data_IF_878054634732
#
_entry.id   IF_878054634732
#
_cell.length_a   1.000
_cell.length_b   1.000
_cell.length_c   1.000
_cell.angle_alpha   90.00
_cell.angle_beta   90.00
_cell.angle_gamma   90.00
#
_symmetry.space_group_name_H-M   'P 1'
#
loop_
_entity.id
_entity.type
_entity.pdbx_description
1 polymer ?
#
# COMPACT_ATOMS: atom_id res chain seq x y z
N UNK A 1 -28.57 40.41 45.63
CA UNK A 1 -30.26 39.75 46.43
C UNK A 1 -30.02 40.46 47.67
N UNK A 2 -28.78 40.82 48.66
CA UNK A 2 -28.93 40.99 49.89
C UNK A 2 -28.86 42.27 50.78
N UNK A 3 -28.37 43.49 49.68
CA UNK A 3 -28.30 44.99 49.77
C UNK A 3 -29.72 45.38 49.91
N UNK A 4 -30.48 45.29 49.13
CA UNK A 4 -31.77 45.46 48.38
C UNK A 4 -32.84 44.94 49.43
N UNK A 5 -32.74 44.14 49.80
CA UNK A 5 -33.62 43.21 50.89
C UNK A 5 -33.05 43.92 52.27
N UNK A 6 -32.18 44.29 52.81
CA UNK A 6 -31.87 45.36 53.47
C UNK A 6 -32.55 46.88 53.38
N UNK A 7 -32.71 47.05 52.31
CA UNK A 7 -33.17 48.59 51.83
C UNK A 7 -34.81 48.73 52.11
N UNK A 8 -35.48 47.48 51.52
CA UNK A 8 -36.41 46.84 51.71
C UNK A 8 -37.21 46.54 53.65
N UNK A 9 -36.01 46.40 54.25
CA UNK A 9 -36.68 46.37 55.65
C UNK A 9 -35.97 47.67 56.37
N UNK A 10 -36.16 48.80 55.59
CA UNK A 10 -36.14 50.43 56.24
C UNK A 10 -36.98 50.48 57.16
N UNK A 11 -36.72 51.05 58.33
CA UNK A 11 -37.39 51.91 59.61
C UNK A 11 -38.53 52.07 59.21
N UNK A 12 -40.08 51.67 60.05
CA UNK A 12 -41.34 52.69 59.89
C UNK A 12 -40.62 54.09 58.97
N UNK A 13 -41.30 54.54 57.86
CA UNK A 13 -41.77 55.55 57.22
C UNK A 13 -41.88 55.41 55.85
N UNK A 14 -41.20 54.54 55.22
CA UNK A 14 -41.04 54.48 53.74
C UNK A 14 -42.53 53.40 53.02
N UNK A 15 -43.00 54.47 52.08
CA UNK A 15 -44.47 53.50 51.40
C UNK A 15 -43.72 52.10 51.03
N UNK A 16 -44.73 51.25 51.74
CA UNK A 16 -44.46 50.25 51.20
C UNK A 16 -44.58 49.62 49.48
N UNK A 17 -43.71 49.21 48.98
CA UNK A 17 -43.18 48.74 48.09
C UNK A 17 -43.90 47.84 46.99
N UNK A 18 -44.77 49.23 45.94
CA UNK A 18 -46.14 49.02 45.59
C UNK A 18 -46.46 47.28 44.62
N UNK A 19 -47.47 46.58 45.09
CA UNK A 19 -47.22 45.02 44.32
C UNK A 19 -46.90 45.36 43.26
N UNK A 20 -46.92 46.34 41.95
CA UNK A 20 -46.95 46.65 40.99
C UNK A 20 -44.89 46.42 40.42
N UNK A 21 -44.50 46.87 41.55
CA UNK A 21 -42.77 47.20 41.30
C UNK A 21 -42.19 46.01 41.72
N UNK A 22 -43.37 44.78 42.33
CA UNK A 22 -42.52 43.66 43.47
C UNK A 22 -42.61 42.75 41.56
N UNK A 23 -43.96 42.52 41.09
CA UNK A 23 -44.23 42.20 40.09
C UNK A 23 -43.38 42.07 39.03
N UNK A 24 -43.15 43.65 38.64
CA UNK A 24 -42.04 44.27 37.37
C UNK A 24 -40.37 43.91 37.68
N UNK A 25 -40.17 43.50 39.06
CA UNK A 25 -38.68 42.99 39.73
C UNK A 25 -38.84 41.75 39.50
N UNK A 26 -39.64 40.81 39.60
CA UNK A 26 -39.58 39.77 39.80
C UNK A 26 -39.80 38.84 38.24
N UNK A 27 -40.46 39.42 37.05
CA UNK A 27 -40.30 39.17 36.02
C UNK A 27 -38.85 39.83 35.28
N UNK A 28 -38.43 40.65 35.75
CA UNK A 28 -36.86 41.59 35.53
C UNK A 28 -36.08 40.42 35.58
N UNK A 29 -36.07 39.73 37.09
CA UNK A 29 -35.15 38.41 37.43
C UNK A 29 -35.50 37.11 36.86
N UNK A 30 -36.23 36.99 36.44
CA UNK A 30 -36.36 36.14 35.33
C UNK A 30 -36.13 35.80 34.29
N UNK A 31 -36.21 37.30 33.29
CA UNK A 31 -35.67 37.66 31.99
C UNK A 31 -34.40 37.44 32.54
N UNK A 32 -33.61 38.01 33.75
CA UNK A 32 -32.15 38.14 33.71
C UNK A 32 -31.17 36.88 34.04
N UNK A 33 -32.24 35.94 34.83
CA UNK A 33 -31.96 34.35 35.00
C UNK A 33 -32.17 34.07 33.74
N UNK A 34 -33.02 33.92 32.86
CA UNK A 34 -33.14 33.52 31.63
C UNK A 34 -31.91 33.72 30.58
N UNK A 35 -31.40 34.64 30.73
CA UNK A 35 -30.13 35.06 29.91
C UNK A 35 -29.04 35.15 30.55
N UNK A 36 -28.40 34.79 31.82
CA UNK A 36 -27.59 34.64 32.55
C UNK A 36 -27.21 33.26 32.13
N UNK A 37 -28.26 32.11 31.82
CA UNK A 37 -28.05 30.83 31.37
C UNK A 37 -28.13 30.20 29.93
N UNK A 38 -28.75 31.26 28.92
CA UNK A 38 -28.31 31.16 28.01
C UNK A 38 -27.28 31.59 27.67
N UNK A 39 -26.13 32.22 28.45
CA UNK A 39 -24.98 33.09 28.06
C UNK A 39 -23.87 31.85 28.61
N UNK A 40 -24.43 31.18 30.26
CA UNK A 40 -23.49 30.22 30.38
C UNK A 40 -23.10 28.95 29.79
N UNK A 41 -24.12 28.44 29.02
CA UNK A 41 -24.79 27.63 28.66
C UNK A 41 -23.58 27.70 26.72
N UNK A 42 -23.34 29.11 26.25
CA UNK A 42 -22.82 29.37 25.35
C UNK A 42 -21.33 29.37 25.80
N UNK A 43 -21.34 30.23 27.09
CA UNK A 43 -19.71 30.09 27.42
C UNK A 43 -18.79 28.42 28.01
N UNK A 44 -19.97 27.37 28.43
CA UNK A 44 -19.60 26.42 28.82
C UNK A 44 -18.94 25.59 27.25
N UNK A 45 -20.53 25.65 26.31
CA UNK A 45 -19.96 25.09 24.59
C UNK A 45 -18.36 25.33 24.46
N UNK A 46 -18.27 27.23 23.97
CA UNK A 46 -16.70 27.13 23.77
C UNK A 46 -15.65 26.64 25.06
N UNK A 47 -15.85 26.70 25.95
CA UNK A 47 -14.89 25.85 26.67
C UNK A 47 -14.68 24.54 26.12
N UNK A 48 -15.73 23.64 26.22
CA UNK A 48 -15.54 22.15 25.85
C UNK A 48 -14.70 22.32 24.34
N UNK A 49 -15.19 22.95 23.57
CA UNK A 49 -14.45 23.19 22.34
C UNK A 49 -13.13 23.70 22.18
N UNK A 50 -12.70 24.43 23.27
CA UNK A 50 -11.38 25.13 23.59
C UNK A 50 -10.50 23.56 24.00
N UNK A 51 -11.32 22.60 24.85
CA UNK A 51 -10.50 21.93 25.40
C UNK A 51 -10.16 20.80 24.32
N UNK A 52 -11.14 20.33 23.59
CA UNK A 52 -11.48 19.61 22.00
C UNK A 52 -9.95 20.28 21.86
N UNK A 53 -10.33 21.14 21.38
CA UNK A 53 -8.58 21.58 20.48
C UNK A 53 -7.10 21.90 21.03
N UNK A 54 -7.18 21.33 22.32
CA UNK A 54 -5.94 21.86 23.27
C UNK A 54 -5.70 19.72 23.03
N UNK A 55 -6.75 18.93 23.25
CA UNK A 55 -6.40 17.54 23.19
C UNK A 55 -6.21 17.28 21.78
N UNK A 56 -7.16 17.52 20.59
CA UNK A 56 -6.39 17.55 19.05
C UNK A 56 -4.96 18.14 19.15
N UNK A 57 -4.53 19.21 19.63
CA UNK A 57 -3.13 19.06 19.24
C UNK A 57 -2.26 18.75 19.76
N UNK A 58 -2.55 18.15 21.22
CA UNK A 58 -1.53 17.31 21.49
C UNK A 58 -1.39 15.97 21.18
N UNK A 59 -2.15 15.06 20.04
CA UNK A 59 -2.85 13.94 20.10
C UNK A 59 -2.02 14.04 18.42
N UNK A 60 -2.38 15.12 17.58
CA UNK A 60 -1.59 15.89 16.86
C UNK A 60 -0.06 15.57 16.62
N UNK A 61 0.66 16.21 17.84
CA UNK A 61 1.99 15.96 18.24
C UNK A 61 2.67 15.42 18.52
N UNK A 62 2.01 14.33 18.86
CA UNK A 62 2.05 13.53 20.21
C UNK A 62 2.20 11.89 19.56
N UNK A 63 1.45 11.56 19.77
CA UNK A 63 0.35 10.20 19.05
C UNK A 63 0.59 9.88 17.39
N UNK A 64 0.31 11.05 16.74
CA UNK A 64 0.37 10.83 15.10
C UNK A 64 2.17 10.06 14.83
N UNK A 65 3.10 11.39 15.37
CA UNK A 65 4.54 10.34 15.12
C UNK A 65 5.11 9.44 15.38
N UNK A 66 4.11 8.64 16.66
CA UNK A 66 4.21 7.24 17.00
C UNK A 66 3.77 6.05 16.57
N UNK A 67 2.38 6.36 15.53
CA UNK A 67 2.02 5.55 14.71
C UNK A 67 2.43 5.96 13.40
N UNK A 68 2.99 7.05 12.77
CA UNK A 68 4.18 6.78 11.45
C UNK A 68 5.54 6.22 11.52
N UNK A 69 6.23 6.40 12.68
CA UNK A 69 7.46 6.00 12.91
C UNK A 69 7.85 4.50 12.61
N UNK A 70 6.87 3.88 12.23
CA UNK A 70 6.64 2.10 12.24
C UNK A 70 6.03 1.83 13.80
N UNK A 71 4.74 1.09 13.35
CA UNK A 71 4.21 0.23 14.33
C UNK A 71 4.33 -0.97 14.61
N UNK A 72 5.93 -1.01 15.85
CA UNK A 72 6.12 -2.01 16.19
C UNK A 72 5.22 -2.69 17.62
N UNK A 73 5.00 -3.32 17.99
CA UNK A 73 4.32 -4.59 19.34
C UNK A 73 3.29 -3.80 19.97
N UNK A 74 4.43 -2.30 20.38
CA UNK A 74 4.40 -1.50 21.67
C UNK A 74 3.97 -0.32 21.31
N UNK A 75 3.66 0.07 19.62
CA UNK A 75 2.94 1.11 19.04
C UNK A 75 1.84 1.99 19.70
N UNK A 76 1.03 0.85 20.32
CA UNK A 76 -0.49 1.00 20.94
C UNK A 76 -0.29 1.19 22.59
N UNK A 77 0.34 0.59 23.17
CA UNK A 77 0.91 0.76 24.44
C UNK A 77 1.66 2.35 24.41
N UNK A 78 2.59 2.85 23.72
CA UNK A 78 3.16 4.47 23.58
C UNK A 78 1.69 5.15 23.58
N UNK A 79 1.40 5.27 22.60
CA UNK A 79 0.11 5.56 21.72
C UNK A 79 -0.90 5.64 23.23
N UNK A 80 -1.44 4.64 23.90
CA UNK A 80 -2.09 4.81 25.36
C UNK A 80 -1.67 5.87 26.13
N UNK A 81 -0.15 5.58 26.18
CA UNK A 81 0.35 6.49 27.27
C UNK A 81 0.04 7.98 27.34
N UNK A 82 0.49 8.29 25.83
CA UNK A 82 0.55 9.62 25.35
C UNK A 82 -0.66 10.11 25.12
N UNK A 83 -2.14 9.10 25.45
CA UNK A 83 -3.44 9.49 25.29
C UNK A 83 -3.82 9.80 26.92
N UNK A 84 -2.96 9.07 28.10
CA UNK A 84 -3.41 8.95 29.54
C UNK A 84 -3.16 10.32 29.55
N UNK A 85 -2.14 11.04 29.31
CA UNK A 85 -1.17 12.19 29.41
C UNK A 85 -2.09 13.33 28.77
N UNK A 86 -2.84 13.11 27.55
CA UNK A 86 -4.11 13.82 26.75
C UNK A 86 -4.95 14.22 27.86
N UNK A 87 -5.99 13.13 28.05
CA UNK A 87 -6.83 13.23 29.00
C UNK A 87 -6.75 13.78 29.85
N UNK A 88 -5.86 13.51 31.26
CA UNK A 88 -5.54 14.13 32.57
C UNK A 88 -5.43 15.65 32.26
N UNK A 89 -4.60 16.14 30.81
CA UNK A 89 -4.76 17.65 30.82
C UNK A 89 -5.73 17.70 30.12
N UNK A 90 -6.81 17.55 29.78
CA UNK A 90 -8.25 17.91 29.24
C UNK A 90 -8.74 17.70 30.75
N UNK A 91 -9.02 16.73 31.53
CA UNK A 91 -9.74 16.88 32.89
C UNK A 91 -8.82 18.25 33.91
N UNK A 92 -7.52 18.29 33.53
CA UNK A 92 -7.29 19.25 34.80
C UNK A 92 -7.85 20.82 33.67
N UNK A 93 -7.60 21.21 32.61
CA UNK A 93 -8.35 22.01 32.05
C UNK A 93 -9.83 22.10 32.23
N UNK A 94 -10.63 21.23 32.04
CA UNK A 94 -12.25 21.19 32.71
C UNK A 94 -11.85 21.74 33.89
N UNK A 95 -11.47 21.29 34.97
CA UNK A 95 -11.72 21.74 36.25
C UNK A 95 -11.32 23.32 36.49
N UNK A 96 -10.26 23.72 35.18
CA UNK A 96 -9.71 25.19 35.50
C UNK A 96 -10.66 26.32 35.01
N UNK A 97 -11.41 25.62 33.69
CA UNK A 97 -12.08 26.62 33.42
C UNK A 97 -13.46 26.71 33.75
N UNK A 98 -14.10 25.28 34.12
CA UNK A 98 -15.25 24.99 34.46
C UNK A 98 -15.97 25.06 36.07
N UNK A 99 -14.75 24.42 36.82
CA UNK A 99 -14.83 24.76 38.03
C UNK A 99 -15.17 25.87 39.21
N UNK A 100 -14.66 26.15 40.26
CA UNK A 100 -15.07 27.13 41.11
C UNK A 100 -14.85 28.31 40.92
N UNK A 101 -13.39 27.89 40.00
CA UNK A 101 -12.47 29.31 39.79
C UNK A 101 -12.78 29.60 38.36
N UNK A 102 -13.42 28.92 37.62
CA UNK A 102 -14.20 29.57 36.64
C UNK A 102 -15.40 30.48 35.94
N UNK A 103 -16.48 29.24 35.63
CA UNK A 103 -17.97 29.14 35.35
C UNK A 103 -18.54 28.96 36.04
N UNK A 104 -18.07 28.62 37.35
CA UNK A 104 -18.73 28.09 38.85
C UNK A 104 -19.75 27.20 38.81
N UNK A 105 -19.48 26.30 37.99
CA UNK A 105 -20.75 25.30 37.74
C UNK A 105 -20.86 23.94 39.26
N UNK A 106 -22.00 23.85 39.20
CA UNK A 106 -22.15 22.64 40.45
C UNK A 106 -21.60 21.56 39.89
N UNK A 107 -21.15 20.82 41.23
CA UNK A 107 -20.34 19.51 41.09
C UNK A 107 -20.84 18.49 39.91
N UNK A 108 -22.14 18.12 40.27
CA UNK A 108 -23.20 17.55 39.49
C UNK A 108 -23.17 17.83 37.92
N UNK A 109 -23.21 18.76 37.73
CA UNK A 109 -23.10 19.95 36.61
C UNK A 109 -21.88 19.25 35.51
N UNK A 110 -20.71 19.56 36.62
CA UNK A 110 -19.18 19.53 35.79
C UNK A 110 -19.05 18.23 35.82
N UNK A 111 -19.28 17.24 36.44
CA UNK A 111 -19.24 15.72 36.27
C UNK A 111 -19.79 15.55 34.73
N UNK A 112 -21.41 15.61 34.45
CA UNK A 112 -21.83 15.35 33.44
C UNK A 112 -21.09 15.77 31.90
N UNK A 113 -20.68 17.52 32.23
CA UNK A 113 -19.96 18.24 31.04
C UNK A 113 -18.60 16.91 31.21
N UNK A 114 -17.77 16.82 32.00
CA UNK A 114 -16.45 16.02 32.19
C UNK A 114 -16.45 14.55 31.15
N UNK A 115 -17.88 13.75 31.64
CA UNK A 115 -18.29 12.56 31.01
C UNK A 115 -18.21 13.11 29.12
N UNK A 116 -18.88 14.31 28.82
CA UNK A 116 -19.56 14.57 27.89
C UNK A 116 -18.68 15.08 26.64
N UNK A 117 -17.46 15.52 27.41
CA UNK A 117 -16.23 15.98 26.95
C UNK A 117 -15.48 14.62 26.34
N UNK A 118 -15.24 14.00 27.75
CA UNK A 118 -14.68 12.81 27.68
C UNK A 118 -15.08 11.96 26.28
N UNK A 119 -16.30 11.25 26.39
CA UNK A 119 -16.80 11.13 24.68
C UNK A 119 -16.63 11.52 23.33
N UNK A 120 -16.24 12.62 24.07
CA UNK A 120 -16.11 13.51 22.26
C UNK A 120 -14.76 13.64 21.86
N UNK A 121 -14.11 13.71 23.28
CA UNK A 121 -12.55 13.24 22.88
C UNK A 121 -11.96 11.77 22.13
N UNK A 122 -12.66 11.09 22.78
CA UNK A 122 -12.50 9.36 22.45
C UNK A 122 -12.77 9.47 21.35
N UNK A 123 -14.00 9.67 20.75
CA UNK A 123 -14.95 9.45 19.53
C UNK A 123 -14.56 10.33 18.30
N UNK A 124 -13.85 11.27 18.32
CA UNK A 124 -12.72 12.10 17.79
C UNK A 124 -11.72 11.20 17.52
N UNK A 125 -10.83 11.14 18.08
CA UNK A 125 -9.67 10.21 18.18
C UNK A 125 -10.17 9.14 17.40
N UNK A 126 -10.78 7.98 17.56
CA UNK A 126 -10.75 6.63 16.84
C UNK A 126 -10.96 7.19 15.64
N UNK A 127 -11.98 8.12 15.43
CA UNK A 127 -12.44 8.90 13.85
C UNK A 127 -10.83 9.10 13.28
N UNK A 128 -9.98 10.13 14.18
CA UNK A 128 -8.73 10.14 13.51
C UNK A 128 -7.62 9.25 13.08
N UNK A 129 -7.97 7.86 14.41
CA UNK A 129 -6.84 7.35 14.34
C UNK A 129 -7.52 6.42 13.01
N UNK A 130 -8.20 6.04 12.69
CA UNK A 130 -9.57 4.96 11.57
C UNK A 130 -9.03 5.74 9.90
N UNK A 131 -9.13 7.52 10.06
CA UNK A 131 -8.46 8.17 9.13
C UNK A 131 -6.89 8.08 8.93
N UNK A 132 -6.24 8.45 9.60
CA UNK A 132 -4.62 8.38 9.73
C UNK A 132 -4.33 6.62 8.77
N UNK A 133 -4.54 5.37 9.43
CA UNK A 133 -4.55 4.20 9.12
C UNK A 133 -5.49 4.46 7.93
N UNK A 134 -6.06 4.54 7.68
CA UNK A 134 -6.63 4.50 5.60
C UNK A 134 -7.78 3.26 5.35
N UNK A 135 -7.85 2.90 6.32
CA UNK A 135 -9.54 1.51 6.43
C UNK A 135 -8.36 0.53 5.87
N UNK A 136 -9.00 0.00 4.97
CA UNK A 136 -8.86 -1.00 3.93
C UNK A 136 -7.58 -0.91 3.08
N UNK A 137 -7.22 0.30 2.47
CA UNK A 137 -6.39 0.66 1.61
C UNK A 137 -5.14 0.91 2.72
N UNK A 138 -5.27 1.28 3.24
CA UNK A 138 -4.17 2.12 4.01
C UNK A 138 -3.52 0.99 5.19
N UNK A 139 -4.27 0.45 5.52
CA UNK A 139 -3.96 -1.53 6.07
C UNK A 139 -2.67 -1.59 4.84
N UNK A 140 -3.27 -2.22 4.09
CA UNK A 140 -2.90 -3.04 2.56
C UNK A 140 -0.98 -2.61 2.30
N UNK A 141 -1.44 -1.08 2.41
CA UNK A 141 -0.09 0.16 2.28
C UNK A 141 0.62 -0.29 2.95
N UNK A 142 -0.02 -0.46 4.42
CA UNK A 142 0.95 -0.82 5.53
C UNK A 142 2.13 -2.21 5.55
N UNK A 143 0.60 -3.23 5.03
CA UNK A 143 1.42 -4.76 4.96
C UNK A 143 2.87 -4.70 3.90
N UNK A 144 2.42 -4.09 3.01
CA UNK A 144 3.21 -4.35 1.47
C UNK A 144 4.79 -3.27 1.94
N UNK A 145 4.82 -2.05 2.35
CA UNK A 145 5.86 -1.55 3.18
C UNK A 145 6.92 -2.65 3.79
N UNK A 146 5.90 -2.94 5.10
CA UNK A 146 6.58 -3.71 6.21
C UNK A 146 7.42 -5.01 5.07
N UNK A 147 6.58 -5.37 4.38
CA UNK A 147 6.93 -6.74 3.49
C UNK A 147 7.92 -5.93 3.25
N UNK A 148 7.63 -5.10 2.19
CA UNK A 148 9.36 -4.46 1.55
C UNK A 148 10.35 -4.61 1.73
N UNK A 149 10.27 -4.32 3.27
CA UNK A 149 11.45 -3.58 4.27
C UNK A 149 12.12 -4.55 4.55
N UNK A 150 11.32 -5.75 5.00
CA UNK A 150 11.98 -6.94 5.13
C UNK A 150 12.76 -7.96 4.55
N UNK A 151 11.68 -7.84 3.22
CA UNK A 151 12.25 -8.70 2.02
C UNK A 151 13.85 -8.04 1.08
N UNK A 152 13.21 -6.63 0.55
CA UNK A 152 14.04 -6.18 -0.34
C UNK A 152 15.20 -5.16 0.24
N UNK A 153 15.26 -5.07 1.66
CA UNK A 153 16.08 -4.43 2.16
C UNK A 153 16.91 -4.97 3.48
N UNK A 154 18.15 -4.74 3.59
CA UNK A 154 18.75 -5.17 4.76
C UNK A 154 18.58 -4.60 6.26
N UNK A 155 19.63 -5.24 7.37
CA UNK A 155 19.25 -4.30 8.66
C UNK A 155 19.61 -2.95 8.66
N UNK A 156 20.68 -2.41 7.78
CA UNK A 156 21.00 -1.48 7.76
C UNK A 156 20.37 -0.48 6.60
N UNK A 157 19.15 -0.89 6.50
CA UNK A 157 18.52 0.16 5.05
C UNK A 157 18.51 -0.06 4.09
N UNK A 158 19.74 -1.10 3.12
CA UNK A 158 20.47 -0.84 2.31
C UNK A 158 19.40 -1.90 1.15
N UNK A 159 19.41 -1.58 0.05
CA UNK A 159 18.47 -3.02 -0.96
C UNK A 159 19.65 -3.90 -1.12
N UNK A 160 18.74 -4.98 -0.88
CA UNK A 160 19.44 -6.55 -0.59
C UNK A 160 19.84 -6.98 -1.59
N UNK A 161 21.07 -7.28 -2.23
CA UNK A 161 21.53 -8.13 -3.44
C UNK A 161 21.54 -9.34 -2.50
N UNK A 162 20.74 -10.29 -4.09
CA UNK A 162 20.58 -11.93 -3.75
C UNK A 162 21.78 -12.28 -4.04
N UNK A 163 22.52 -12.70 -3.11
CA UNK A 163 23.64 -14.12 -2.79
C UNK A 163 23.65 -15.71 -3.27
N UNK A 164 24.04 -16.34 -4.34
CA UNK A 164 23.90 -18.05 -4.76
C UNK A 164 23.29 -18.56 -3.57
N UNK A 165 24.16 -18.36 -2.58
CA UNK A 165 24.00 -18.98 -0.81
C UNK A 165 22.42 -18.54 -0.31
N UNK A 166 21.94 -17.89 -0.60
CA UNK A 166 21.23 -17.11 0.42
C UNK A 166 19.81 -17.79 0.16
N UNK A 167 18.96 -18.24 1.42
CA UNK A 167 17.91 -18.72 1.82
C UNK A 167 16.80 -17.73 1.91
N UNK A 168 16.64 -17.52 0.19
CA UNK A 168 15.27 -16.78 0.03
C UNK A 168 14.32 -17.10 0.54
N UNK A 169 13.93 -18.17 1.13
CA UNK A 169 12.26 -18.94 1.42
C UNK A 169 12.39 -18.38 3.32
N UNK A 170 13.26 -18.78 3.70
CA UNK A 170 13.16 -18.16 5.34
C UNK A 170 13.13 -16.57 5.33
N UNK A 171 13.61 -15.91 4.91
CA UNK A 171 13.66 -14.85 4.75
C UNK A 171 12.42 -14.07 4.10
N UNK A 172 11.60 -14.73 3.12
CA UNK A 172 10.29 -15.10 2.39
C UNK A 172 9.34 -15.08 3.61
N UNK A 173 9.04 -16.36 4.24
CA UNK A 173 8.70 -16.12 5.45
C UNK A 173 8.36 -15.25 6.50
N UNK A 174 9.66 -15.56 6.60
CA UNK A 174 9.91 -13.94 8.00
C UNK A 174 9.25 -12.65 7.53
N UNK A 175 9.49 -12.02 6.75
CA UNK A 175 8.65 -10.72 5.41
C UNK A 175 7.57 -11.09 5.45
N UNK A 176 6.57 -12.36 5.37
CA UNK A 176 5.44 -12.54 5.09
C UNK A 176 4.64 -12.12 6.59
N UNK A 177 5.20 -12.97 7.77
CA UNK A 177 4.47 -13.01 9.07
C UNK A 177 4.79 -11.64 9.60
N UNK A 178 5.89 -11.17 9.15
CA UNK A 178 6.08 -9.41 9.65
C UNK A 178 5.25 -8.78 9.39
N UNK A 179 4.53 -9.01 7.92
CA UNK A 179 3.61 -7.84 7.18
C UNK A 179 2.14 -8.57 7.77
N UNK A 180 1.91 -10.27 7.97
CA UNK A 180 0.59 -10.14 8.37
C UNK A 180 0.45 -9.93 9.58
N UNK A 181 1.77 -9.71 10.98
CA UNK A 181 1.04 -9.38 12.03
C UNK A 181 0.97 -8.02 12.01
N UNK A 182 1.61 -7.01 11.05
CA UNK A 182 1.22 -5.72 11.04
C UNK A 182 -0.02 -5.44 10.73
N UNK A 183 -0.69 -6.42 9.83
CA UNK A 183 -2.37 -6.33 9.55
C UNK A 183 -3.10 -6.41 10.54
N UNK A 184 -2.98 -7.49 11.53
CA UNK A 184 -3.68 -7.99 12.82
C UNK A 184 -3.77 -6.90 13.39
N UNK A 185 -2.31 -6.34 13.66
CA UNK A 185 -2.17 -5.19 14.77
C UNK A 185 -3.00 -3.62 14.42
N UNK A 186 -3.01 -3.68 12.83
CA UNK A 186 -3.92 -2.35 12.57
C UNK A 186 -5.29 -2.80 12.10
N UNK A 187 -5.51 -3.87 12.10
CA UNK A 187 -7.45 -4.22 11.65
C UNK A 187 -8.05 -3.79 13.05
N UNK A 188 -7.53 -4.53 14.14
CA UNK A 188 -8.28 -3.61 15.62
C UNK A 188 -7.72 -2.47 16.27
N UNK A 189 -8.02 -1.00 16.59
CA UNK A 189 -7.53 -0.18 17.49
C UNK A 189 -7.70 -0.72 18.55
N UNK A 190 -7.08 -1.13 19.72
CA UNK A 190 -7.15 -1.30 21.14
C UNK A 190 -6.26 -0.52 22.08
N UNK A 191 -6.93 0.13 22.54
CA UNK A 191 -7.20 1.16 23.69
C UNK A 191 -7.00 0.90 24.87
N UNK A 192 -6.79 -0.18 25.25
CA UNK A 192 -7.15 -0.67 26.60
C UNK A 192 -8.44 -0.11 27.61
N UNK A 193 -8.12 0.31 28.69
CA UNK A 193 -9.17 0.94 29.36
C UNK A 193 -10.46 1.97 28.39
N UNK A 194 -10.09 2.38 27.27
CA UNK A 194 -10.55 2.97 26.56
C UNK A 194 -11.59 2.17 25.75
N UNK A 195 -11.58 1.15 24.96
CA UNK A 195 -12.13 0.10 24.47
C UNK A 195 -11.30 -0.32 23.26
N UNK A 196 -11.87 -0.97 22.08
CA UNK A 196 -11.73 -1.45 21.44
C UNK A 196 -12.41 -1.23 20.02
N UNK A 197 -12.02 -0.57 19.08
CA UNK A 197 -12.51 -0.07 17.49
C UNK A 197 -11.87 -1.23 16.48
N UNK A 198 -12.89 -1.74 15.50
CA UNK A 198 -12.08 -2.57 14.56
C UNK A 198 -12.32 -1.25 13.34
N UNK A 199 -11.08 -1.28 12.63
CA UNK A 199 -10.87 -0.42 11.52
C UNK A 199 -11.02 -1.21 10.27
N UNK A 200 -10.88 -3.08 10.33
CA UNK A 200 -11.33 -3.81 9.17
C UNK A 200 -11.83 -4.58 9.67
N UNK A 201 -13.03 -5.61 8.61
CA UNK A 201 -13.59 -6.58 9.39
C UNK A 201 -12.89 -7.82 9.08
N UNK A 202 -13.02 -9.02 10.17
CA UNK A 202 -12.31 -10.33 9.79
C UNK A 202 -12.15 -11.20 8.29
N UNK A 203 -13.41 -10.85 7.38
CA UNK A 203 -13.44 -11.23 6.16
C UNK A 203 -12.49 -10.26 5.11
N UNK A 204 -12.37 -8.79 5.31
CA UNK A 204 -11.84 -8.29 4.41
C UNK A 204 -10.09 -8.22 5.09
N UNK A 205 -10.02 -8.20 6.09
CA UNK A 205 -8.58 -8.79 6.79
C UNK A 205 -7.95 -10.27 6.02
N UNK A 206 -8.96 -11.28 5.84
CA UNK A 206 -8.33 -12.33 4.68
C UNK A 206 -7.98 -12.05 3.65
N UNK A 207 -9.24 -11.35 3.07
CA UNK A 207 -9.01 -10.94 1.34
C UNK A 207 -7.26 -9.75 1.64
N UNK A 208 -7.08 -9.21 2.44
CA UNK A 208 -5.91 -8.32 2.32
C UNK A 208 -4.83 -9.06 2.78
N UNK A 209 -4.78 -10.24 3.50
CA UNK A 209 -3.62 -11.35 3.24
C UNK A 209 -3.33 -12.11 1.94
N UNK A 210 -4.87 -12.68 1.67
CA UNK A 210 -4.50 -12.75 0.15
C UNK A 210 -3.86 -12.05 -1.15
N UNK A 211 -4.46 -10.88 -1.09
CA UNK A 211 -3.57 -9.75 -1.58
C UNK A 211 -2.33 -9.73 -1.52
N UNK A 212 -1.94 -9.68 0.04
CA UNK A 212 -0.38 -9.78 0.49
C UNK A 212 0.49 -10.74 -0.48
N UNK A 213 -0.13 -11.95 -0.49
CA UNK A 213 0.53 -13.57 -0.46
C UNK A 213 0.43 -13.60 -2.14
N UNK A 214 -0.35 -12.91 -2.93
CA UNK A 214 0.07 -12.79 -4.09
C UNK A 214 0.86 -11.97 -4.77
N UNK A 215 1.19 -10.88 -4.13
CA UNK A 215 2.09 -9.90 -4.50
C UNK A 215 3.21 -10.19 -3.96
N UNK A 216 3.60 -10.82 -2.69
CA UNK A 216 4.56 -11.15 -2.30
C UNK A 216 5.35 -12.46 -3.20
N UNK A 217 4.49 -13.35 -3.68
CA UNK A 217 5.04 -14.67 -4.57
C UNK A 217 5.92 -13.94 -6.25
N UNK A 218 5.08 -12.79 -6.49
CA UNK A 218 5.97 -12.00 -7.79
C UNK A 218 7.25 -11.52 -6.95
N UNK A 219 7.45 -10.88 -6.12
CA UNK A 219 8.49 -10.27 -5.30
C UNK A 219 9.35 -11.67 -5.68
N UNK A 220 8.95 -12.61 -4.65
CA UNK A 220 9.60 -14.04 -4.62
C UNK A 220 10.11 -14.54 -6.07
N UNK A 221 9.82 -14.93 -6.58
CA UNK A 221 10.30 -15.44 -7.88
C UNK A 221 11.12 -14.33 -8.80
N UNK A 222 10.89 -12.93 -8.01
CA UNK A 222 11.98 -11.94 -8.82
C UNK A 222 13.36 -12.38 -8.38
N UNK A 223 13.11 -12.25 -7.15
CA UNK A 223 14.58 -12.95 -6.42
C UNK A 223 15.03 -14.10 -6.26
N UNK A 224 14.21 -15.05 -6.88
CA UNK A 224 14.67 -16.55 -7.51
C UNK A 224 15.51 -16.28 -8.59
N UNK A 225 15.03 -15.36 -9.83
CA UNK A 225 15.70 -15.26 -10.94
C UNK A 225 16.86 -14.36 -10.63
N UNK A 226 17.14 -13.15 -9.48
CA UNK A 226 18.28 -12.37 -9.62
C UNK A 226 19.34 -13.31 -9.16
N UNK A 227 18.79 -14.07 -8.09
CA UNK A 227 19.55 -15.18 -7.27
C UNK A 227 20.73 -16.29 -8.18
N UNK A 228 19.71 -17.01 -9.67
CA UNK A 228 20.09 -17.46 -10.97
C UNK A 228 20.95 -16.39 -11.42
N UNK A 229 21.04 -15.37 -11.76
CA UNK A 229 21.48 -14.71 -12.70
C UNK A 229 23.27 -14.22 -12.08
N UNK A 230 23.02 -14.47 -10.31
CA UNK A 230 24.09 -14.23 -9.66
C UNK A 230 25.12 -15.81 -9.61
N UNK A 231 24.22 -16.27 -9.62
CA UNK A 231 25.28 -17.77 -9.90
C UNK A 231 25.97 -18.06 -11.67
N UNK A 232 25.31 -17.49 -12.44
CA UNK A 232 25.44 -17.24 -13.78
C UNK A 232 26.87 -16.17 -13.84
N UNK A 233 27.37 -16.15 -12.94
CA UNK A 233 28.52 -15.59 -13.38
C UNK A 233 29.36 -16.30 -14.61
N UNK A 234 29.55 -15.89 -15.65
CA UNK A 234 30.32 -16.24 -16.75
C UNK A 234 31.50 -15.83 -16.61
N UNK A 235 32.49 -16.84 -16.32
CA UNK A 235 33.86 -16.58 -16.48
C UNK A 235 34.20 -16.95 -17.75
N UNK A 236 34.58 -15.74 -18.34
CA UNK A 236 34.74 -15.85 -19.76
C UNK A 236 35.88 -16.72 -19.65
N UNK A 237 36.00 -17.93 -20.59
CA UNK A 237 36.77 -18.96 -20.29
C UNK A 237 38.50 -18.72 -20.61
N UNK A 238 39.19 -18.77 -19.76
CA UNK A 238 40.68 -18.03 -19.62
C UNK A 238 41.29 -18.68 -21.31
N UNK A 239 40.84 -19.77 -21.71
CA UNK A 239 41.01 -20.05 -23.14
C UNK A 239 40.59 -19.21 -24.07
N UNK A 240 39.38 -18.60 -24.09
CA UNK A 240 39.20 -18.00 -24.93
C UNK A 240 39.73 -16.46 -25.27
N UNK A 241 39.88 -15.89 -24.08
CA UNK A 241 40.73 -14.36 -24.03
C UNK A 241 42.27 -14.87 -24.34
N UNK A 242 42.54 -15.86 -24.19
CA UNK A 242 43.86 -16.15 -25.16
C UNK A 242 44.05 -16.69 -26.16
N UNK A 243 43.19 -17.32 -26.50
CA UNK A 243 42.21 -17.82 -28.54
C UNK A 243 42.11 -16.41 -29.09
N UNK A 244 41.55 -15.31 -28.34
CA UNK A 244 41.30 -14.09 -28.66
C UNK A 244 42.82 -13.27 -29.19
N UNK A 245 43.68 -13.24 -27.86
CA UNK A 245 45.03 -12.89 -27.93
C UNK A 245 45.80 -13.03 -29.04
N UNK A 246 46.28 -14.71 -29.27
CA UNK A 246 46.81 -15.44 -30.27
C UNK A 246 46.02 -15.50 -31.63
N UNK A 247 44.57 -15.27 -31.99
CA UNK A 247 44.30 -14.82 -33.37
C UNK A 247 44.47 -13.65 -33.78
N UNK A 248 44.02 -12.78 -33.04
CA UNK A 248 44.25 -11.11 -32.98
C UNK A 248 45.77 -11.03 -33.63
N UNK A 249 46.59 -11.39 -33.03
CA UNK A 249 48.10 -11.25 -32.94
C UNK A 249 48.87 -11.42 -34.09
N UNK A 250 48.15 -12.76 -35.20
CA UNK A 250 48.66 -12.43 -36.49
C UNK A 250 47.97 -11.56 -37.60
N UNK A 251 46.83 -10.90 -36.77
CA UNK A 251 46.13 -9.72 -37.54
C UNK A 251 46.97 -8.52 -37.31
N UNK A 252 47.36 -8.47 -35.83
CA UNK A 252 47.96 -7.48 -35.21
C UNK A 252 49.42 -7.24 -36.03
N UNK A 253 50.29 -8.14 -36.57
CA UNK A 253 51.70 -9.04 -37.36
C UNK A 253 51.15 -8.37 -38.32
N UNK A 254 50.06 -8.59 -39.36
CA UNK A 254 49.85 -7.80 -40.47
C UNK A 254 49.59 -6.46 -40.76
N UNK A 255 49.06 -5.82 -39.62
CA UNK A 255 48.94 -4.18 -39.50
C UNK A 255 50.24 -4.03 -39.42
N UNK A 256 51.05 -4.34 -38.63
CA UNK A 256 52.33 -3.56 -38.49
C UNK A 256 53.23 -4.20 -39.26
N UNK A 257 53.41 -5.05 -40.04
CA UNK A 257 54.40 -5.40 -41.15
C UNK A 257 54.30 -4.58 -42.59
N UNK A 258 52.64 -4.10 -42.70
CA UNK A 258 52.55 -3.45 -43.91
C UNK A 258 51.64 -1.54 -43.69
N UNK A 259 52.96 -1.09 -43.35
CA UNK A 259 52.90 0.58 -43.31
C UNK A 259 51.99 1.61 -43.71
N UNK A 260 50.90 0.77 -44.29
CA UNK A 260 49.73 1.13 -45.48
C UNK A 260 48.87 1.26 -44.69
N UNK A 261 48.61 0.09 -44.24
CA UNK A 261 47.42 -0.64 -43.08
C UNK A 261 47.39 0.78 -41.66
N UNK A 262 48.85 0.77 -41.17
CA UNK A 262 48.77 2.12 -40.04
C UNK A 262 47.99 3.05 -40.28
N UNK A 263 48.36 3.66 -41.73
CA UNK A 263 47.90 4.80 -42.20
C UNK A 263 46.49 4.87 -42.39
N UNK A 264 46.11 3.58 -43.18
CA UNK A 264 44.86 3.60 -43.10
C UNK A 264 43.73 3.91 -41.81
N UNK A 265 44.84 2.37 -40.61
CA UNK A 265 43.67 2.73 -39.63
C UNK A 265 43.83 4.28 -39.05
N UNK A 266 44.88 4.71 -39.02
CA UNK A 266 45.20 6.05 -38.04
C UNK A 266 44.12 6.79 -39.28
N UNK A 267 44.06 6.62 -40.50
CA UNK A 267 43.24 7.73 -41.03
C UNK A 267 41.75 7.76 -40.59
N UNK A 268 41.45 6.15 -40.76
CA UNK A 268 39.86 6.18 -40.13
C UNK A 268 39.76 6.11 -39.14
N UNK A 269 40.65 6.25 -37.99
CA UNK A 269 40.63 6.80 -36.15
C UNK A 269 40.00 8.21 -36.24
N UNK A 270 41.09 8.90 -37.65
CA UNK A 270 40.88 10.56 -37.26
C UNK A 270 39.53 10.56 -38.07
N UNK A 271 39.16 10.34 -38.98
CA UNK A 271 37.62 10.25 -39.74
C UNK A 271 36.70 9.99 -38.72
N UNK A 272 36.61 8.66 -37.98
CA UNK A 272 35.76 8.38 -37.16
C UNK A 272 35.49 9.52 -35.72
N UNK A 273 37.18 10.14 -35.45
CA UNK A 273 37.03 11.16 -34.95
C UNK A 273 36.39 12.49 -35.14
N UNK A 274 36.54 12.97 -36.07
CA UNK A 274 35.91 13.96 -36.76
C UNK A 274 34.54 13.54 -37.07
N UNK A 275 33.91 12.39 -37.31
CA UNK A 275 32.67 12.31 -37.55
C UNK A 275 32.09 12.55 -36.03
N UNK A 276 32.59 11.89 -35.17
CA UNK A 276 32.04 12.53 -33.22
C UNK A 276 32.36 13.58 -32.98
N UNK A 277 33.23 14.30 -33.83
CA UNK A 277 33.44 15.85 -33.18
C UNK A 277 32.39 16.58 -33.77
N UNK A 278 31.86 15.80 -34.96
CA UNK A 278 31.01 16.88 -35.81
C UNK A 278 29.51 16.29 -35.44
N UNK A 279 29.68 15.75 -34.36
CA UNK A 279 28.01 15.40 -33.86
C UNK A 279 27.71 14.53 -34.88
N UNK A 280 28.30 13.51 -35.83
CA UNK A 280 27.37 12.98 -37.24
C UNK A 280 26.07 11.82 -36.83
N UNK A 281 26.37 11.71 -35.35
CA UNK A 281 25.31 10.58 -35.08
C UNK A 281 23.93 11.65 -34.85
N UNK A 282 23.74 12.86 -34.53
CA UNK A 282 22.82 13.83 -34.29
C UNK A 282 22.20 13.87 -35.83
N UNK A 283 23.39 14.72 -36.72
CA UNK A 283 23.01 15.05 -38.45
C UNK A 283 22.54 13.53 -39.52
N UNK A 284 22.84 12.36 -38.91
CA UNK A 284 22.37 10.76 -39.61
C UNK A 284 21.20 10.61 -38.78
N UNK A 285 20.83 10.58 -37.96
CA UNK A 285 19.87 9.74 -37.15
C UNK A 285 18.04 10.35 -37.30
N UNK A 286 18.52 11.69 -37.57
CA UNK A 286 16.74 12.40 -37.56
C UNK A 286 16.41 12.22 -39.19
N UNK A 287 17.22 12.40 -40.01
CA UNK A 287 17.18 11.78 -41.45
C UNK A 287 16.46 10.58 -42.06
N UNK A 288 17.50 9.77 -41.03
CA UNK A 288 17.09 8.25 -41.44
C UNK A 288 16.10 7.82 -40.36
N UNK A 289 15.87 8.35 -39.20
CA UNK A 289 14.11 8.09 -38.73
C UNK A 289 13.17 8.61 -39.38
N UNK A 290 13.18 9.58 -40.01
CA UNK A 290 12.04 10.39 -40.90
C UNK A 290 12.27 9.32 -41.66
N UNK A 291 13.40 9.27 -42.88
CA UNK A 291 13.20 8.33 -43.90
C UNK A 291 12.31 6.77 -43.58
N UNK A 292 12.63 6.16 -42.83
CA UNK A 292 12.43 4.96 -42.38
C UNK A 292 10.93 4.72 -41.52
N UNK A 293 10.55 5.89 -41.30
CA UNK A 293 9.20 6.00 -40.40
C UNK A 293 8.22 5.45 -41.44
N UNK A 294 7.52 5.79 -42.78
CA UNK A 294 6.62 4.96 -43.40
C UNK A 294 6.84 3.29 -43.67
N UNK A 295 8.28 3.13 -44.08
CA UNK A 295 8.32 1.71 -43.69
C UNK A 295 8.03 1.08 -42.71
N UNK A 296 8.05 1.23 -41.24
CA UNK A 296 8.21 0.51 -40.12
C UNK A 296 6.70 0.68 -39.81
N UNK A 297 6.26 1.55 -40.47
CA UNK A 297 4.49 1.61 -40.07
C UNK A 297 3.94 0.98 -41.38
N UNK A 298 3.95 0.66 -42.39
CA UNK A 298 3.69 -0.51 -43.28
C UNK A 298 3.91 -2.32 -42.42
N UNK A 299 5.33 -2.14 -41.50
CA UNK A 299 5.40 -3.87 -41.33
C UNK A 299 5.02 -3.58 -40.35
N UNK A 300 4.80 -2.83 -39.17
CA UNK A 300 3.88 -2.49 -38.30
C UNK A 300 2.46 -3.20 -38.33
N UNK A 301 1.64 -2.82 -39.47
CA UNK A 301 0.34 -2.61 -39.81
C UNK A 301 0.88 -4.02 -40.66
N UNK A 302 1.62 -4.74 -41.25
CA UNK A 302 1.38 -6.03 -41.47
C UNK A 302 1.90 -7.39 -40.42
N UNK A 303 2.36 -7.37 -39.62
CA UNK A 303 2.96 -7.11 -38.30
C UNK A 303 1.74 -7.86 -37.13
N UNK A 304 0.57 -6.50 -37.45
CA UNK A 304 -0.33 -6.33 -36.43
C UNK A 304 -1.65 -7.54 -37.16
N UNK A 305 -1.59 -7.78 -38.75
CA UNK A 305 -2.37 -8.07 -39.55
C UNK A 305 -2.00 -10.05 -39.44
N UNK A 306 -0.71 -9.89 -39.26
CA UNK A 306 -0.08 -11.57 -39.36
C UNK A 306 -0.25 -11.97 -37.89
N UNK A 307 0.16 -10.91 -36.83
CA UNK A 307 -0.61 -11.54 -34.96
C UNK A 307 -2.30 -11.93 -35.10
N UNK A 308 -2.96 -10.71 -35.70
CA UNK A 308 -4.42 -11.19 -35.34
C UNK A 308 -4.97 -12.40 -36.63
N UNK A 309 -4.26 -12.68 -37.48
CA UNK A 309 -4.57 -14.26 -38.30
C UNK A 309 -4.25 -14.89 -37.53
N UNK A 310 -3.23 -15.19 -36.99
CA UNK A 310 -2.44 -16.07 -36.03
C UNK A 310 -3.23 -16.77 -34.79
N UNK A 311 -3.57 -15.65 -34.04
CA UNK A 311 -4.91 -15.40 -33.34
C UNK A 311 -6.72 -16.17 -33.23
N UNK A 312 -6.42 -15.38 -34.58
CA UNK A 312 -7.79 -16.06 -35.55
C UNK A 312 -7.55 -17.39 -35.68
N UNK A 313 -6.83 -17.98 -36.34
CA UNK A 313 -6.53 -19.24 -36.66
C UNK A 313 -6.13 -20.29 -35.48
N UNK A 314 -5.53 -19.56 -34.54
CA UNK A 314 -5.47 -20.35 -33.08
C UNK A 314 -7.12 -20.31 -32.66
N UNK A 315 -8.11 -19.32 -32.70
CA UNK A 315 -9.50 -19.21 -32.28
C UNK A 315 -10.29 -20.15 -33.27
N UNK A 316 -10.31 -20.49 -34.93
CA UNK A 316 -10.70 -21.26 -35.65
C UNK A 316 -10.64 -22.73 -35.50
N UNK A 317 -9.05 -22.82 -34.78
CA UNK A 317 -9.51 -24.93 -33.97
C UNK A 317 -10.33 -24.76 -32.98
N UNK A 318 -10.49 -23.44 -32.09
CA UNK A 318 -11.74 -24.12 -30.88
C UNK A 318 -13.02 -23.93 -30.99
N UNK A 319 -13.44 -23.12 -32.64
CA UNK A 319 -14.59 -23.08 -32.46
C UNK A 319 -15.24 -24.43 -33.41
N UNK A 320 -13.83 -25.11 -34.23
CA UNK A 320 -14.84 -25.98 -35.57
C UNK A 320 -14.95 -27.77 -34.68
N UNK A 321 -15.07 -27.55 -33.30
CA UNK A 321 -15.48 -29.05 -32.80
C UNK A 321 -16.87 -29.05 -32.26
N UNK A 322 -17.48 -28.28 -32.29
CA UNK A 322 -18.83 -28.01 -32.30
C UNK A 322 -20.31 -27.28 -32.97
N UNK A 323 -20.09 -27.87 -33.93
CA UNK A 323 -20.90 -27.03 -35.26
C UNK A 323 -21.19 -28.83 -36.04
N UNK A 324 -22.26 -29.29 -36.35
CA UNK A 324 -23.64 -29.76 -36.48
C UNK A 324 -23.49 -31.39 -36.89
N UNK A 325 -23.86 -32.35 -36.68
CA UNK A 325 -24.70 -33.10 -37.21
C UNK A 325 -25.69 -32.42 -38.34
N UNK A 326 -25.79 -33.23 -39.28
CA UNK A 326 -27.37 -33.74 -40.03
C UNK A 326 -27.00 -33.69 -41.72
N UNK A 327 -27.06 -35.36 -41.86
CA UNK A 327 -27.19 -35.67 -43.52
C UNK A 327 -28.20 -35.23 -44.11
N UNK A 328 -28.94 -35.68 -45.41
CA UNK A 328 -28.27 -36.28 -46.81
C UNK A 328 -28.59 -35.72 -47.65
N UNK A 329 -27.97 -35.24 -48.79
CA UNK A 329 -28.54 -36.29 -50.06
C UNK A 329 -27.57 -36.24 -51.41
N UNK A 330 -27.13 -36.82 -51.96
CA UNK A 330 -26.75 -37.67 -53.38
C UNK A 330 -26.47 -36.55 -54.66
N UNK A 331 -25.34 -36.69 -55.03
CA UNK A 331 -25.21 -37.61 -56.10
C UNK A 331 -24.00 -37.23 -56.82
N UNK A 332 -23.30 -37.87 -57.72
CA UNK A 332 -22.69 -38.27 -59.38
C UNK A 332 -21.21 -37.88 -59.46
N UNK A 333 -20.50 -38.43 -59.40
CA UNK A 333 -18.97 -39.25 -60.54
C UNK A 333 -17.91 -38.10 -60.30
N UNK A 334 -16.54 -38.43 -60.37
CA UNK A 334 -16.28 -39.48 -60.96
C UNK A 334 -14.70 -39.63 -60.47
N UNK A 335 -13.76 -40.74 -60.64
CA UNK A 335 -12.77 -40.76 -61.15
C UNK A 335 -11.72 -40.83 -59.91
N UNK A 336 -11.26 -42.08 -59.19
CA UNK A 336 -10.68 -43.02 -59.58
C UNK A 336 -9.06 -42.42 -58.71
N UNK A 337 -8.00 -43.42 -57.95
CA UNK A 337 -7.45 -44.74 -57.94
C UNK A 337 -6.28 -43.32 -56.88
N UNK A 338 -5.08 -44.43 -56.52
CA UNK A 338 -5.07 -45.75 -55.78
C UNK A 338 -4.40 -45.71 -55.07
N UNK A 339 -4.39 -46.63 -54.01
CA UNK A 339 -3.38 -47.74 -52.93
C UNK A 339 -2.47 -46.44 -51.85
N UNK A 340 -2.26 -47.03 -50.73
CA UNK A 340 -1.84 -48.42 -50.13
C UNK A 340 -2.00 -47.88 -48.12
N UNK A 341 -3.18 -48.50 -47.86
CA UNK A 341 -2.97 -50.15 -46.93
C UNK A 341 -1.31 -50.19 -46.09
N UNK A 342 -1.70 -49.68 -44.49
CA UNK A 342 -2.25 -50.22 -43.28
C UNK A 342 -1.59 -50.41 -42.10
N UNK A 343 -1.98 -49.48 -40.91
CA UNK A 343 -3.06 -50.43 -40.19
C UNK A 343 -2.47 -51.44 -39.50
N UNK A 344 -2.08 -52.28 -38.47
CA UNK A 344 -3.13 -52.28 -37.25
C UNK A 344 -2.56 -54.02 -36.77
N UNK A 345 -2.53 -54.16 -36.02
CA UNK A 345 -3.09 -54.72 -34.97
C UNK A 345 -3.11 -55.30 -33.40
N UNK A 346 -3.54 -54.84 -32.53
CA UNK A 346 -3.58 -55.64 -31.11
C UNK A 346 -3.55 -56.74 -31.10
N UNK A 347 -3.29 -58.22 -30.15
CA UNK A 347 -3.68 -58.24 -28.55
C UNK A 347 -3.41 -59.54 -28.40
N UNK A 348 -3.53 -59.12 -27.05
CA UNK A 348 -3.67 -59.98 -26.25
C UNK A 348 -2.77 -61.96 -25.92
N UNK A 349 -2.43 -61.77 -24.19
CA UNK A 349 -2.13 -62.91 -23.42
C UNK A 349 -1.31 -62.66 -22.22
N UNK A 350 -1.74 -61.73 -20.81
CA UNK A 350 -2.59 -62.46 -20.18
C UNK A 350 -1.78 -63.74 -18.98
N UNK A 351 -2.09 -63.35 -17.65
CA UNK A 351 -1.09 -64.41 -17.02
C UNK A 351 0.18 -63.95 -15.82
N UNK A 352 0.28 -64.04 -15.15
CA UNK A 352 -0.10 -64.01 -13.39
C UNK A 352 1.01 -64.11 -12.45
N UNK A 353 0.37 -64.64 -11.22
CA UNK A 353 1.91 -64.52 -10.19
C UNK A 353 1.72 -63.64 -9.47
N UNK A 354 1.62 -62.82 -8.39
CA UNK A 354 1.18 -63.50 -6.69
C UNK A 354 2.16 -63.31 -5.89
N UNK A 355 2.25 -62.35 -4.88
CA UNK A 355 2.85 -62.76 -3.31
C UNK A 355 4.29 -61.47 -3.19
N UNK A 356 4.21 -61.11 -2.32
CA UNK A 356 3.99 -61.03 -1.16
C UNK A 356 4.03 -59.97 -0.23
N UNK A 357 3.26 -59.73 0.50
CA UNK A 357 2.91 -58.82 1.54
C UNK A 357 3.08 -59.83 3.14
N UNK A 358 3.64 -59.59 3.98
CA UNK A 358 4.05 -59.88 5.06
C UNK A 358 4.90 -58.54 6.21
N UNK A 359 3.74 -58.23 7.14
CA UNK A 359 3.52 -57.56 8.55
C UNK A 359 5.13 -58.11 9.84
N UNK A 360 4.90 -56.64 10.32
CA UNK A 360 5.89 -56.78 11.45
C UNK A 360 7.41 -57.02 11.57
N UNK A 361 8.25 -56.07 11.84
CA UNK A 361 7.95 -55.75 13.72
C UNK A 361 9.50 -54.55 13.90
#
# INVERSE_FOLDING_TARGET
SSEFDRWCKAPDGIPQMSEGIRTKRNDLLKDLDHEIEITRQEVVEKCQDAILQTFQQIVQKKVVPVIDMGLNAECWSAALEEMKHANATADDQCTMMLGSDGVGLHEDELEHIEVKVREACLSWLFANLRKLIGGYEGVLRRMKQRFNQLFRFDESGNPRVWAPRDDITTIFDAAQKGASDMGDMLATISLGEYGSQDVVDNNSLRELKQQLDSDAAVAFVDARHAQEMARMKTKVPMWAVVLVGVLGFDEAKMVLKRPALIFLFLAAFVLIYFAYLIRVHEMIWEPLRDWAAPYLQILKGRLEEWIENNENSSNTIYSSTTAKASEPTNSVLSGASVVESSAVDERSSEKESVSSSKKEH
#
